data_IF_271797400648
#
_entry.id   IF_271797400648
#
_cell.length_a   1.000
_cell.length_b   1.000
_cell.length_c   1.000
_cell.angle_alpha   90.00
_cell.angle_beta   90.00
_cell.angle_gamma   90.00
#
_symmetry.space_group_name_H-M   'P 1'
#
loop_
_entity.id
_entity.type
_entity.pdbx_description
1 polymer ?
#
# COMPACT_ATOMS: atom_id res chain seq x y z
N UNK A 1 43.22 76.75 7.91
CA UNK A 1 42.84 76.37 6.64
C UNK A 1 43.35 75.27 6.58
N UNK A 2 42.00 74.40 6.73
CA UNK A 2 40.87 74.35 5.53
C UNK A 2 41.11 74.29 4.42
N UNK A 3 40.93 73.70 3.92
CA UNK A 3 39.96 73.46 2.45
C UNK A 3 38.81 72.37 2.84
N UNK A 4 38.03 72.49 3.04
CA UNK A 4 36.79 72.20 1.91
C UNK A 4 36.59 72.37 0.87
N UNK A 5 35.81 71.66 -0.24
CA UNK A 5 34.38 71.58 -0.62
C UNK A 5 34.52 71.05 -1.66
N UNK A 6 33.60 69.73 -2.36
CA UNK A 6 33.06 69.86 -3.53
C UNK A 6 32.48 68.40 -3.96
N UNK A 7 31.56 68.80 -3.49
CA UNK A 7 29.78 67.77 -4.44
C UNK A 7 29.72 66.35 -4.01
N UNK A 8 28.46 66.24 -3.41
CA UNK A 8 27.40 65.34 -2.95
C UNK A 8 26.41 64.67 -4.24
N UNK A 9 25.81 64.07 -4.62
CA UNK A 9 25.04 63.55 -5.08
C UNK A 9 25.52 62.43 -6.18
N UNK A 10 24.72 60.94 -5.97
CA UNK A 10 23.66 60.46 -5.82
C UNK A 10 24.09 58.88 -5.15
N UNK A 11 23.44 58.78 -3.51
CA UNK A 11 23.71 57.04 -3.18
C UNK A 11 22.50 56.66 -3.13
N UNK A 12 21.49 56.53 -4.17
CA UNK A 12 19.77 55.81 -4.05
C UNK A 12 20.20 54.76 -4.02
N UNK A 13 20.58 54.04 -2.69
CA UNK A 13 19.21 53.09 -2.06
C UNK A 13 19.68 52.63 -1.14
N UNK A 14 18.08 52.86 -0.13
CA UNK A 14 18.17 52.15 0.97
C UNK A 14 18.57 50.72 1.03
N UNK A 15 18.58 49.57 2.35
CA UNK A 15 18.41 50.30 3.21
C UNK A 15 19.04 49.60 3.99
N UNK A 16 19.07 49.61 5.49
CA UNK A 16 19.51 49.41 6.85
C UNK A 16 19.22 47.52 6.50
N UNK A 17 20.23 46.89 5.81
CA UNK A 17 20.17 44.98 6.31
C UNK A 17 20.35 44.73 7.78
N UNK A 18 19.09 44.94 8.79
CA UNK A 18 18.89 44.01 9.85
C UNK A 18 19.10 42.53 9.54
N UNK A 19 20.46 42.33 10.04
CA UNK A 19 20.90 40.69 10.61
C UNK A 19 19.83 39.61 10.63
N UNK A 20 19.04 40.01 11.42
CA UNK A 20 17.94 39.58 12.17
C UNK A 20 17.14 38.29 10.86
N UNK A 21 17.22 38.21 9.51
CA UNK A 21 16.65 37.08 9.09
C UNK A 21 17.77 36.05 8.48
N UNK A 22 19.03 36.57 8.93
CA UNK A 22 20.32 35.10 8.52
C UNK A 22 19.85 33.86 9.52
N UNK A 23 19.69 34.27 10.85
CA UNK A 23 19.54 32.98 11.92
C UNK A 23 18.16 32.23 11.32
N UNK A 24 17.36 32.99 11.02
CA UNK A 24 16.30 32.78 10.67
C UNK A 24 16.04 31.30 9.29
N UNK A 25 16.88 31.45 8.12
CA UNK A 25 16.96 30.15 7.04
C UNK A 25 18.28 29.77 7.84
N UNK A 26 19.35 29.81 8.84
CA UNK A 26 20.29 28.88 9.43
C UNK A 26 18.98 28.07 10.83
N UNK A 27 17.88 28.63 11.01
CA UNK A 27 17.16 27.59 12.05
C UNK A 27 15.99 26.51 10.90
N UNK A 28 16.16 27.06 9.79
CA UNK A 28 14.75 26.50 9.33
C UNK A 28 15.72 25.38 8.21
N UNK A 29 17.15 25.89 7.67
CA UNK A 29 18.26 24.50 7.44
C UNK A 29 18.14 23.60 8.54
N UNK A 30 18.90 24.51 9.82
CA UNK A 30 18.92 23.14 10.81
C UNK A 30 18.09 22.56 11.34
N UNK A 31 16.78 23.12 11.20
CA UNK A 31 15.34 21.91 11.76
C UNK A 31 14.60 21.08 10.47
N UNK A 32 15.67 21.11 9.29
CA UNK A 32 14.98 20.50 8.24
C UNK A 32 16.08 19.27 8.25
N UNK A 33 17.77 19.71 8.43
CA UNK A 33 18.79 18.73 8.84
C UNK A 33 18.71 17.73 9.77
N UNK A 34 18.06 18.20 11.03
CA UNK A 34 17.64 17.66 12.39
C UNK A 34 16.49 16.68 12.41
N UNK A 35 15.39 17.19 11.47
CA UNK A 35 14.30 16.27 11.44
C UNK A 35 14.38 15.37 9.92
N UNK A 36 15.56 15.63 9.21
CA UNK A 36 16.39 14.21 8.19
C UNK A 36 16.75 13.33 8.70
N UNK A 37 17.30 13.87 10.53
CA UNK A 37 18.25 12.78 10.71
C UNK A 37 17.61 12.05 11.83
N UNK A 38 16.34 12.91 12.58
CA UNK A 38 15.33 11.54 13.26
C UNK A 38 14.60 10.63 11.99
N UNK A 39 14.30 11.40 11.27
CA UNK A 39 13.67 10.60 10.02
C UNK A 39 13.99 9.34 9.85
N UNK A 40 15.40 10.05 9.33
CA UNK A 40 16.24 8.37 9.47
C UNK A 40 16.68 7.41 10.17
N UNK A 41 16.71 8.25 11.38
CA UNK A 41 16.87 6.76 12.99
C UNK A 41 15.94 6.26 13.25
N UNK A 42 14.26 7.09 12.92
CA UNK A 42 13.46 6.19 13.05
C UNK A 42 13.15 5.27 11.55
N UNK A 43 13.63 5.62 11.11
CA UNK A 43 13.21 4.24 9.43
C UNK A 43 13.98 2.74 10.10
N UNK A 44 15.57 3.12 10.80
CA UNK A 44 16.42 2.31 11.22
C UNK A 44 15.58 1.54 12.59
N UNK A 45 15.25 2.12 13.54
CA UNK A 45 14.49 2.19 14.69
C UNK A 45 13.39 1.12 14.43
N UNK A 46 12.97 1.29 13.26
CA UNK A 46 11.23 0.53 13.01
C UNK A 46 11.58 -0.46 12.09
N UNK A 47 12.75 -0.59 11.35
CA UNK A 47 13.25 -1.43 10.27
C UNK A 47 13.48 -2.52 11.21
N UNK A 48 14.61 -2.46 12.24
CA UNK A 48 15.46 -3.78 12.98
C UNK A 48 14.39 -4.20 14.01
N UNK A 49 13.59 -3.33 14.02
CA UNK A 49 12.46 -3.79 15.84
C UNK A 49 11.35 -4.72 14.31
N UNK A 50 10.85 -4.29 13.05
CA UNK A 50 10.21 -5.64 12.36
C UNK A 50 11.10 -6.55 12.55
N UNK A 51 12.15 -6.54 11.83
CA UNK A 51 12.94 -8.05 11.23
C UNK A 51 13.62 -8.15 12.74
N UNK A 52 13.07 -8.33 13.94
CA UNK A 52 13.71 -9.07 14.85
C UNK A 52 12.34 -9.19 15.37
N UNK A 53 10.82 -9.11 15.38
CA UNK A 53 9.83 -9.74 15.35
C UNK A 53 9.13 -10.91 14.04
N UNK A 54 9.65 -10.70 12.99
CA UNK A 54 9.20 -11.51 11.79
C UNK A 54 10.33 -12.65 11.42
N UNK A 55 9.32 -14.22 11.09
CA UNK A 55 10.25 -15.36 10.86
C UNK A 55 11.18 -15.26 9.22
N UNK A 56 11.53 -15.44 8.77
CA UNK A 56 12.34 -15.75 7.53
C UNK A 56 11.33 -15.70 6.23
N UNK A 57 10.37 -16.34 6.37
CA UNK A 57 9.01 -16.05 5.20
C UNK A 57 9.11 -14.87 5.00
N UNK A 58 8.48 -14.35 6.27
CA UNK A 58 7.46 -13.24 6.54
C UNK A 58 8.71 -12.02 6.40
N UNK A 59 9.93 -12.02 6.19
CA UNK A 59 11.15 -11.34 6.02
C UNK A 59 11.38 -11.19 4.41
N UNK A 60 11.28 -12.75 3.67
CA UNK A 60 11.26 -12.53 2.84
C UNK A 60 10.14 -11.62 1.67
N UNK A 61 9.28 -12.30 2.07
CA UNK A 61 7.77 -11.29 1.77
C UNK A 61 7.73 -10.26 1.97
N UNK A 62 8.33 -9.06 3.21
CA UNK A 62 8.48 -8.30 3.52
C UNK A 62 9.54 -7.67 2.21
N UNK A 63 10.65 -7.48 2.30
CA UNK A 63 11.58 -7.55 1.29
C UNK A 63 11.22 -7.43 -0.29
N UNK A 64 10.58 -8.85 -0.88
CA UNK A 64 9.94 -8.52 -2.14
C UNK A 64 8.69 -7.47 -2.49
N UNK A 65 7.57 -7.44 -1.24
CA UNK A 65 7.08 -6.14 -1.57
C UNK A 65 7.29 -4.97 -1.11
N UNK A 66 8.37 -4.75 -0.34
CA UNK A 66 9.35 -3.57 -0.43
C UNK A 66 10.15 -2.88 -1.69
N UNK A 67 10.61 -4.19 -2.46
CA UNK A 67 11.31 -3.71 -3.61
C UNK A 67 10.81 -3.22 -4.63
N UNK A 68 9.26 -3.51 -4.71
CA UNK A 68 8.30 -3.01 -5.77
C UNK A 68 7.82 -1.64 -5.52
N UNK A 69 8.59 -1.09 -4.40
CA UNK A 69 7.40 0.21 -3.94
C UNK A 69 8.73 1.37 -4.09
N UNK A 70 8.54 2.38 -4.94
CA UNK A 70 9.65 3.43 -5.32
C UNK A 70 10.29 4.19 -3.41
N UNK A 71 10.36 5.44 -4.01
CA UNK A 71 11.72 5.75 -3.48
C UNK A 71 10.77 6.45 -2.20
N UNK A 72 9.80 7.15 -1.83
CA UNK A 72 9.38 7.25 -0.79
C UNK A 72 8.92 6.27 0.17
N UNK A 73 10.28 5.91 0.98
CA UNK A 73 10.16 5.04 2.28
C UNK A 73 9.78 5.62 3.67
N UNK A 74 9.23 5.50 3.91
CA UNK A 74 9.14 6.47 5.42
C UNK A 74 8.11 5.12 6.39
N UNK A 75 8.49 5.44 7.77
CA UNK A 75 8.37 4.37 8.59
C UNK A 75 7.30 3.69 8.46
N UNK A 76 5.79 4.54 8.66
CA UNK A 76 4.39 4.31 8.66
C UNK A 76 4.14 2.92 7.16
N UNK A 77 5.47 3.27 6.07
CA UNK A 77 5.46 2.09 5.41
C UNK A 77 5.80 0.45 5.76
N UNK A 78 6.68 1.16 6.35
CA UNK A 78 7.60 -0.23 6.80
C UNK A 78 6.49 -1.48 7.59
N UNK A 79 5.91 -0.39 8.35
CA UNK A 79 4.70 -1.18 9.07
C UNK A 79 3.61 -1.56 8.58
N UNK A 80 3.05 -0.83 7.47
CA UNK A 80 1.98 -1.20 7.03
C UNK A 80 2.48 -2.62 5.93
N UNK A 81 3.69 -2.55 5.73
CA UNK A 81 3.87 -3.55 4.65
C UNK A 81 3.61 -5.06 5.59
N UNK A 82 4.29 -5.14 7.16
CA UNK A 82 4.07 -5.74 8.13
C UNK A 82 3.17 -6.26 8.61
N UNK A 83 2.31 -5.31 8.71
CA UNK A 83 0.93 -5.50 8.92
C UNK A 83 -0.15 -6.46 7.54
N UNK A 84 0.09 -6.32 6.99
CA UNK A 84 -0.53 -6.58 5.26
C UNK A 84 -0.09 -7.79 5.24
N UNK A 85 1.18 -8.23 5.76
CA UNK A 85 1.57 -9.77 5.58
C UNK A 85 1.17 -10.76 7.16
N UNK A 86 1.34 -9.73 8.04
CA UNK A 86 0.40 -11.10 9.21
C UNK A 86 -0.71 -10.79 8.81
N UNK A 87 -1.98 -9.79 8.17
CA UNK A 87 -3.24 -9.71 7.73
C UNK A 87 -3.36 -10.65 7.01
N UNK A 88 -2.59 -11.41 6.06
CA UNK A 88 -3.18 -12.70 4.90
C UNK A 88 -2.65 -13.83 5.34
N UNK A 89 -1.83 -13.55 6.51
CA UNK A 89 -1.63 -15.17 7.54
C UNK A 89 -2.93 -15.32 8.59
N UNK A 90 -3.80 -14.48 8.57
CA UNK A 90 -4.91 -14.00 9.08
C UNK A 90 -4.51 -14.36 10.93
N UNK A 91 -3.28 -13.87 11.21
CA UNK A 91 -2.46 -12.94 11.97
C UNK A 91 -3.17 -12.03 12.55
N UNK A 92 -3.21 -11.42 13.60
CA UNK A 92 -3.47 -10.09 14.74
C UNK A 92 -1.80 -10.05 14.99
N UNK A 93 -1.56 -8.48 15.09
CA UNK A 93 -0.26 -7.93 15.67
C UNK A 93 -0.48 -7.88 16.77
N UNK A 94 0.45 -8.21 17.49
CA UNK A 94 1.29 -8.66 19.11
C UNK A 94 0.83 -7.35 19.90
N UNK A 95 0.51 -7.53 21.67
CA UNK A 95 0.44 -6.33 22.02
C UNK A 95 1.60 -5.80 21.94
N UNK A 96 3.11 -6.27 21.90
CA UNK A 96 4.07 -5.40 22.19
C UNK A 96 4.17 -4.86 20.71
N UNK A 97 4.09 -5.08 19.86
CA UNK A 97 3.74 -3.71 18.97
C UNK A 97 3.07 -3.07 18.88
N UNK A 98 2.13 -3.10 19.54
CA UNK A 98 1.37 -1.99 19.55
C UNK A 98 1.46 -0.99 20.77
N UNK A 99 2.42 -1.56 21.33
CA UNK A 99 3.02 -0.56 22.75
C UNK A 99 4.14 0.10 22.30
N UNK A 100 5.06 -0.95 21.09
CA UNK A 100 6.02 0.01 20.42
C UNK A 100 5.80 1.56 19.36
N UNK A 101 4.10 1.42 18.66
CA UNK A 101 3.78 1.52 18.39
C UNK A 101 3.52 3.24 19.09
N UNK A 102 2.61 3.14 20.01
CA UNK A 102 2.30 4.26 21.15
C UNK A 102 3.56 5.11 21.70
N UNK A 103 4.98 4.34 21.94
CA UNK A 103 6.37 4.45 22.39
C UNK A 103 7.08 5.51 21.38
N UNK A 104 6.50 4.89 20.17
CA UNK A 104 7.37 6.05 19.02
C UNK A 104 6.40 7.19 18.26
N UNK A 105 5.50 7.12 18.61
CA UNK A 105 4.36 8.33 18.32
C UNK A 105 4.11 8.14 16.76
N UNK A 106 4.22 6.57 16.22
CA UNK A 106 3.59 6.35 15.16
C UNK A 106 1.61 6.40 14.99
N UNK A 107 1.39 7.26 14.25
CA UNK A 107 0.04 7.01 13.87
C UNK A 107 -0.45 5.66 13.41
N UNK A 108 -1.42 5.10 13.84
CA UNK A 108 -2.83 3.92 13.06
C UNK A 108 -2.75 4.49 11.79
N UNK A 109 -3.37 6.19 12.01
CA UNK A 109 -4.24 6.47 10.92
C UNK A 109 -2.83 6.48 9.84
N UNK A 110 -1.49 6.94 9.75
CA UNK A 110 -0.69 6.88 8.94
C UNK A 110 -0.73 5.54 8.36
N UNK A 111 -0.52 4.56 9.03
CA UNK A 111 -0.31 3.22 8.75
C UNK A 111 -1.44 2.51 8.12
N UNK A 112 -2.97 2.95 8.35
CA UNK A 112 -4.18 2.54 7.53
C UNK A 112 -3.84 3.40 6.12
N UNK A 113 -3.49 4.20 5.85
CA UNK A 113 -3.47 4.81 4.77
C UNK A 113 -2.32 4.53 3.99
N UNK A 114 -1.08 3.67 4.41
CA UNK A 114 -0.01 3.37 3.75
C UNK A 114 -0.50 1.60 2.98
N UNK A 115 -1.31 1.03 4.01
CA UNK A 115 -1.70 0.01 3.76
C UNK A 115 -2.83 0.08 2.69
N UNK A 116 -3.71 0.93 2.71
CA UNK A 116 -4.81 1.32 1.70
C UNK A 116 -3.82 1.72 -0.18
N UNK A 117 -2.79 2.08 0.63
CA UNK A 117 -2.00 2.47 -0.82
C UNK A 117 -1.01 1.16 -1.50
N UNK A 118 -0.76 0.23 -0.67
CA UNK A 118 -0.22 -1.05 -0.91
C UNK A 118 -0.91 -2.03 -1.57
N UNK A 119 -2.44 -2.08 -1.05
CA UNK A 119 -3.28 -2.69 -2.05
C UNK A 119 -4.00 -2.71 -3.34
N UNK A 120 -3.54 -1.03 -3.29
CA UNK A 120 -4.15 -0.20 -5.04
C UNK A 120 -2.75 -0.92 -6.04
N UNK A 121 -1.46 -0.74 -5.01
CA UNK A 121 -0.21 -1.22 -5.82
C UNK A 121 0.32 -2.71 -6.05
N UNK A 122 -0.34 -3.46 -5.20
CA UNK A 122 -0.23 -4.93 -5.33
C UNK A 122 -1.14 -5.67 -6.35
N UNK A 123 -2.36 -4.42 -6.87
CA UNK A 123 -3.25 -4.64 -7.74
C UNK A 123 -4.77 -5.87 -7.10
N UNK A 124 -4.09 -6.01 -5.82
CA UNK A 124 -4.99 -7.05 -4.94
C UNK A 124 -6.61 -6.91 -5.11
N UNK A 125 -7.29 -7.71 -5.42
CA UNK A 125 -8.74 -7.83 -5.15
C UNK A 125 -9.63 -7.68 -4.46
N UNK A 126 -10.03 -6.59 -4.03
CA UNK A 126 -10.58 -6.53 -3.02
C UNK A 126 -12.06 -7.18 -2.36
N UNK A 127 -12.49 -8.11 -3.47
CA UNK A 127 -13.66 -9.03 -3.45
C UNK A 127 -12.49 -10.32 -3.11
N UNK A 128 -11.23 -10.77 -3.41
CA UNK A 128 -10.42 -11.67 -3.35
C UNK A 128 -9.91 -11.88 -1.88
N UNK A 129 -9.77 -10.45 -0.91
CA UNK A 129 -9.88 -9.92 0.27
C UNK A 129 -10.67 -10.66 1.24
N UNK A 130 -12.04 -10.21 0.45
CA UNK A 130 -13.60 -10.02 1.25
C UNK A 130 -13.43 -12.00 1.72
N UNK A 131 -13.31 -12.62 0.49
CA UNK A 131 -13.25 -14.05 -0.08
C UNK A 131 -12.09 -15.03 1.19
N UNK A 132 -10.96 -14.21 1.27
CA UNK A 132 -10.63 -14.55 2.13
C UNK A 132 -10.48 -14.97 3.80
N UNK A 133 -11.07 -13.53 4.14
CA UNK A 133 -10.54 -12.64 5.12
C UNK A 133 -12.50 -12.76 5.98
N UNK A 134 -13.26 -12.46 4.93
CA UNK A 134 -14.77 -11.61 5.90
C UNK A 134 -15.39 -13.14 5.32
N UNK A 135 -15.25 -13.58 4.43
CA UNK A 135 -16.23 -14.49 4.02
C UNK A 135 -16.51 -15.80 5.11
N UNK A 136 -17.83 -15.79 5.57
CA UNK A 136 -17.89 -16.89 6.52
C UNK A 136 -18.38 -18.65 6.09
N UNK A 137 -18.72 -18.18 4.86
CA UNK A 137 -19.22 -19.80 3.80
C UNK A 137 -18.08 -20.70 3.65
N UNK A 138 -18.41 -21.43 2.44
CA UNK A 138 -17.16 -22.00 1.65
C UNK A 138 -16.58 -21.20 0.56
N UNK A 139 -15.04 -21.47 1.02
CA UNK A 139 -14.12 -19.97 0.20
C UNK A 139 -13.71 -20.69 -0.70
N UNK A 140 -13.74 -21.75 -1.03
CA UNK A 140 -13.16 -22.36 -2.56
C UNK A 140 -13.87 -22.50 -3.43
N UNK A 141 -15.69 -22.52 -2.94
CA UNK A 141 -17.11 -22.93 -3.84
C UNK A 141 -16.92 -20.71 -4.19
N UNK A 142 -16.67 -20.19 -3.12
CA UNK A 142 -16.86 -18.59 -3.24
C UNK A 142 -15.73 -17.89 -4.83
N UNK A 143 -14.51 -18.72 -4.38
CA UNK A 143 -13.05 -18.50 -5.03
C UNK A 143 -13.58 -18.73 -6.80
N UNK A 144 -13.77 -19.88 -6.68
CA UNK A 144 -14.16 -20.48 -7.84
C UNK A 144 -15.41 -19.84 -8.47
N UNK A 145 -16.86 -19.62 -8.17
CA UNK A 145 -17.44 -18.48 -8.85
C UNK A 145 -16.91 -17.06 -9.03
N UNK A 146 -16.21 -16.92 -8.23
CA UNK A 146 -15.23 -15.47 -8.75
C UNK A 146 -14.79 -15.53 -9.51
N UNK A 147 -13.95 -16.39 -10.10
CA UNK A 147 -13.07 -16.31 -11.23
C UNK A 147 -14.27 -16.59 -12.69
N UNK A 148 -15.19 -17.41 -12.17
CA UNK A 148 -15.97 -17.39 -13.57
C UNK A 148 -16.38 -16.19 -14.09
N UNK A 149 -17.11 -15.36 -13.08
CA UNK A 149 -17.57 -14.79 -13.14
C UNK A 149 -16.78 -13.12 -13.94
N UNK A 150 -15.27 -13.35 -13.51
CA UNK A 150 -14.55 -12.31 -13.65
C UNK A 150 -13.96 -12.64 -15.21
N UNK A 151 -14.05 -14.43 -15.31
CA UNK A 151 -13.37 -14.46 -16.81
C UNK A 151 -14.43 -14.00 -17.52
N UNK A 152 -15.87 -14.21 -17.58
CA UNK A 152 -16.81 -13.78 -18.15
C UNK A 152 -17.66 -12.26 -18.20
N UNK A 153 -16.50 -11.23 -17.79
CA UNK A 153 -17.05 -9.96 -17.32
C UNK A 153 -18.23 -9.71 -16.80
N UNK A 154 -18.88 -10.91 -16.01
CA UNK A 154 -20.14 -10.12 -15.53
C UNK A 154 -19.72 -9.83 -13.67
N UNK A 155 -18.85 -9.84 -13.67
CA UNK A 155 -19.04 -9.01 -12.50
C UNK A 155 -17.49 -7.66 -12.51
N UNK A 156 -18.43 -7.03 -12.53
CA UNK A 156 -18.22 -5.20 -12.77
C UNK A 156 -18.46 -4.01 -11.73
N UNK A 157 -17.95 -2.86 -11.54
CA UNK A 157 -18.15 -1.41 -11.14
C UNK A 157 -16.96 -1.73 -10.17
N UNK A 158 -17.61 -0.90 -8.93
CA UNK A 158 -16.72 -1.05 -7.28
C UNK A 158 -16.50 -1.84 -6.45
N UNK A 159 -15.76 -1.92 -5.68
CA UNK A 159 -15.51 -3.71 -4.74
C UNK A 159 -17.18 -3.79 -3.69
N UNK A 160 -17.63 -2.53 -3.86
CA UNK A 160 -19.23 -2.87 -3.17
C UNK A 160 -19.64 -3.78 -4.16
N UNK A 161 -19.88 -3.63 -5.28
CA UNK A 161 -20.86 -3.73 -6.07
C UNK A 161 -20.92 -4.87 -6.85
N UNK A 162 -19.58 -5.56 -6.65
CA UNK A 162 -18.76 -6.56 -7.29
C UNK A 162 -18.76 -7.91 -6.08
N UNK A 163 -18.95 -7.25 -5.19
CA UNK A 163 -18.99 -8.29 -3.70
C UNK A 163 -20.67 -8.80 -3.56
N UNK A 164 -21.75 -7.50 -3.60
CA UNK A 164 -23.04 -7.70 -3.75
C UNK A 164 -23.33 -8.27 -4.87
N UNK A 165 -22.43 -8.57 -6.25
CA UNK A 165 -22.70 -9.82 -7.39
C UNK A 165 -22.42 -11.22 -7.10
N UNK A 166 -20.98 -10.89 -6.87
CA UNK A 166 -20.62 -12.23 -5.95
C UNK A 166 -21.52 -12.87 -4.79
N UNK A 167 -22.15 -12.27 -3.88
CA UNK A 167 -23.21 -12.92 -3.05
C UNK A 167 -24.20 -13.39 -3.75
N UNK A 168 -24.99 -12.47 -4.59
CA UNK A 168 -26.46 -12.84 -5.07
C UNK A 168 -26.23 -14.55 -5.83
N UNK A 169 -24.80 -14.70 -6.47
CA UNK A 169 -24.46 -15.86 -7.31
C UNK A 169 -23.94 -16.67 -6.02
N UNK A 170 -23.56 -16.67 -5.25
CA UNK A 170 -23.25 -17.31 -3.86
C UNK A 170 -24.75 -17.79 -2.80
N UNK A 171 -25.73 -17.38 -2.82
CA UNK A 171 -27.07 -17.46 -2.23
C UNK A 171 -28.09 -18.11 -3.09
N UNK A 172 -28.09 -17.93 -4.66
CA UNK A 172 -29.51 -18.55 -5.49
C UNK A 172 -28.65 -19.31 -6.02
N UNK A 173 -28.64 -20.33 -5.61
CA UNK A 173 -28.60 -21.99 -6.10
C UNK A 173 -29.03 -22.01 -7.46
N UNK A 174 -29.80 -21.56 -8.07
CA UNK A 174 -29.90 -21.60 -9.78
C UNK A 174 -29.05 -20.89 -10.67
N UNK A 175 -28.56 -19.78 -9.84
CA UNK A 175 -27.36 -19.15 -10.77
C UNK A 175 -25.93 -19.75 -10.52
N UNK A 176 -25.88 -20.29 -9.13
CA UNK A 176 -24.73 -21.14 -9.29
C UNK A 176 -24.86 -23.07 -10.37
N UNK A 177 -26.20 -23.19 -10.56
CA UNK A 177 -25.78 -24.65 -11.38
C UNK A 177 -25.70 -23.83 -12.86
N UNK A 178 -26.13 -22.82 -13.10
CA UNK A 178 -26.22 -22.08 -14.87
C UNK A 178 -24.22 -22.24 -15.24
N UNK A 179 -24.27 -21.53 -13.97
CA UNK A 179 -22.33 -21.10 -14.03
C UNK A 179 -21.59 -22.95 -14.27
N UNK A 180 -22.22 -23.93 -13.40
CA UNK A 180 -21.56 -25.01 -13.48
C UNK A 180 -21.67 -26.01 -14.86
N UNK A 181 -23.08 -25.67 -15.10
CA UNK A 181 -23.33 -26.07 -16.53
C UNK A 181 -22.88 -25.44 -18.00
N UNK A 182 -22.34 -23.93 -17.97
CA UNK A 182 -21.51 -23.29 -18.58
C UNK A 182 -19.98 -23.59 -18.59
N UNK A 183 -19.18 -23.98 -17.36
CA UNK A 183 -18.06 -24.39 -17.08
C UNK A 183 -18.12 -25.49 -17.26
N UNK A 184 -19.05 -26.78 -17.48
CA UNK A 184 -18.54 -27.94 -18.17
C UNK A 184 -18.41 -28.12 -20.04
N UNK A 185 -19.48 -26.94 -20.20
CA UNK A 185 -19.53 -27.17 -21.90
C UNK A 185 -17.86 -26.22 -22.39
N UNK A 186 -17.62 -24.76 -21.67
CA UNK A 186 -16.28 -24.70 -22.26
C UNK A 186 -14.92 -25.93 -21.82
N UNK A 187 -14.97 -26.32 -20.63
CA UNK A 187 -13.65 -27.48 -20.94
C UNK A 187 -14.53 -28.60 -21.64
N UNK A 188 -15.75 -29.08 -22.17
CA UNK A 188 -15.83 -30.04 -22.99
C UNK A 188 -15.19 -29.21 -24.73
N UNK A 189 -15.62 -28.35 -25.14
CA UNK A 189 -15.20 -27.48 -25.91
C UNK A 189 -13.90 -27.06 -26.17
N UNK A 190 -13.20 -26.70 -24.38
CA UNK A 190 -11.83 -26.59 -24.62
C UNK A 190 -10.88 -27.52 -25.21
N UNK A 191 -11.64 -28.69 -24.53
CA UNK A 191 -10.81 -30.08 -24.55
C UNK A 191 -11.02 -30.45 -26.57
N UNK A 192 -12.27 -30.22 -26.91
CA UNK A 192 -12.53 -30.72 -28.26
C UNK A 192 -11.53 -30.21 -29.26
N UNK A 193 -11.14 -28.93 -29.19
CA UNK A 193 -10.45 -28.09 -29.54
C UNK A 193 -8.82 -28.45 -29.75
N UNK A 194 -8.65 -29.08 -28.52
CA UNK A 194 -7.26 -29.21 -28.31
C UNK A 194 -6.98 -30.67 -29.17
N UNK A 195 -8.01 -31.56 -28.83
CA UNK A 195 -7.99 -33.01 -29.01
C UNK A 195 -7.64 -32.86 -30.67
N UNK A 196 -8.45 -31.71 -31.65
CA UNK A 196 -8.39 -31.86 -33.08
C UNK A 196 -7.08 -31.18 -33.57
N UNK A 197 -6.56 -30.44 -32.81
CA UNK A 197 -5.40 -29.55 -32.99
C UNK A 197 -4.22 -30.88 -33.12
N UNK A 198 -4.29 -32.05 -31.93
CA UNK A 198 -3.71 -32.62 -31.79
C UNK A 198 -3.64 -34.06 -33.02
N UNK A 199 -4.65 -34.07 -33.58
CA UNK A 199 -4.82 -35.12 -34.61
C UNK A 199 -4.09 -34.49 -36.03
N UNK A 200 -4.58 -33.34 -36.39
CA UNK A 200 -3.80 -32.70 -36.89
C UNK A 200 -2.33 -32.64 -37.54
N UNK A 201 -1.43 -33.19 -36.59
CA UNK A 201 -0.37 -32.77 -36.92
C UNK A 201 0.41 -33.96 -37.14
#
# INVERSE_FOLDING_TARGET
MDSCTGEVVDFDNYDVTDYSNLEYYEMISSKRETKRKETYDMKKVVLNYLLSIMNENEKEEFFKIFSKLGERKDPALYLAIYEYIITKEGKVVTRDYVKFLKMKGLGRYAIRQKKKLLRKMLKEDPVLEYINNEYSGNKEEALKIYEILKKKNLIYGRAETRKRILLEYLNDSRKKKLLEEYYVENLIRWNFNNVITFQLI
#
